data_IF_149780018564
#
_entry.id   IF_149780018564
#
_cell.length_a   1.000
_cell.length_b   1.000
_cell.length_c   1.000
_cell.angle_alpha   90.00
_cell.angle_beta   90.00
_cell.angle_gamma   90.00
#
_symmetry.space_group_name_H-M   'P 1'
#
loop_
_entity.id
_entity.type
_entity.pdbx_description
1 polymer ?
#
# COMPACT_ATOMS: atom_id res chain seq x y z
N UNK A 1 -9.29 14.11 -35.10
CA UNK A 1 -9.09 13.61 -36.81
C UNK A 1 -8.41 15.12 -36.76
N UNK A 2 -7.38 15.48 -36.96
CA UNK A 2 -6.61 16.77 -37.04
C UNK A 2 -6.03 16.76 -38.49
N UNK A 3 -6.48 17.65 -39.39
CA UNK A 3 -5.69 17.73 -40.68
C UNK A 3 -4.33 18.84 -40.37
N UNK A 4 -3.04 18.30 -40.90
CA UNK A 4 -2.17 19.52 -40.50
C UNK A 4 -1.59 19.54 -42.36
N UNK A 5 -1.84 20.56 -42.50
CA UNK A 5 -1.29 20.86 -43.64
C UNK A 5 0.28 21.05 -44.23
N UNK A 6 1.57 20.03 -44.55
CA UNK A 6 2.95 20.12 -44.53
C UNK A 6 3.27 20.71 -45.58
N UNK A 7 2.62 21.34 -46.53
CA UNK A 7 3.42 22.32 -47.19
C UNK A 7 3.51 21.63 -48.84
N UNK A 8 3.36 20.36 -48.40
CA UNK A 8 3.50 19.69 -50.23
C UNK A 8 2.27 18.92 -50.18
N UNK A 9 1.38 19.35 -51.02
CA UNK A 9 0.80 18.74 -52.13
C UNK A 9 0.36 17.65 -52.62
N UNK A 10 1.15 16.27 -51.95
CA UNK A 10 1.28 15.26 -52.26
C UNK A 10 1.21 14.22 -50.83
N UNK A 11 1.27 14.57 -49.49
CA UNK A 11 1.53 14.11 -48.20
C UNK A 11 0.90 14.37 -47.71
N UNK A 12 -0.47 14.04 -47.23
CA UNK A 12 -1.11 13.68 -46.51
C UNK A 12 -0.73 12.72 -45.17
N UNK A 13 -0.19 13.31 -44.15
CA UNK A 13 0.18 12.57 -43.08
C UNK A 13 -1.50 12.15 -42.21
N UNK A 14 -2.06 11.10 -42.06
CA UNK A 14 -2.63 11.06 -41.30
C UNK A 14 -2.59 10.67 -39.58
N UNK A 15 -1.98 11.39 -38.77
CA UNK A 15 -1.82 11.39 -37.29
C UNK A 15 -3.51 10.41 -37.06
N UNK A 16 -3.35 8.97 -36.94
CA UNK A 16 -4.23 8.84 -35.90
C UNK A 16 -3.87 9.12 -34.52
N UNK A 17 -4.96 10.24 -33.89
CA UNK A 17 -5.00 10.68 -32.57
C UNK A 17 -5.62 8.94 -32.06
N UNK A 18 -4.49 8.30 -31.31
CA UNK A 18 -4.94 7.13 -30.54
C UNK A 18 -6.09 8.04 -29.14
N UNK A 19 -7.36 7.19 -29.79
CA UNK A 19 -8.38 7.52 -28.68
C UNK A 19 -7.77 7.26 -26.95
N UNK A 20 -7.33 8.40 -26.11
CA UNK A 20 -7.09 7.73 -24.65
C UNK A 20 -8.38 6.75 -24.79
N UNK A 21 -8.18 5.84 -23.87
CA UNK A 21 -8.78 4.76 -23.23
C UNK A 21 -9.62 5.53 -21.98
N UNK A 22 -11.01 5.57 -22.42
CA UNK A 22 -11.69 5.69 -20.53
C UNK A 22 -11.86 4.72 -19.85
N UNK A 23 -11.04 4.71 -19.13
CA UNK A 23 -10.93 3.13 -18.12
C UNK A 23 -12.39 3.62 -17.14
N UNK A 24 -12.56 4.75 -16.60
CA UNK A 24 -13.89 4.83 -15.74
C UNK A 24 -14.98 3.93 -16.59
N UNK A 25 -15.15 4.02 -17.74
CA UNK A 25 -16.38 3.78 -18.35
C UNK A 25 -15.88 1.93 -18.58
N UNK A 26 -14.73 1.91 -19.47
CA UNK A 26 -15.00 0.80 -19.56
C UNK A 26 -14.27 -0.23 -18.72
N UNK A 27 -14.47 0.20 -17.68
CA UNK A 27 -14.19 -0.24 -16.13
C UNK A 27 -15.56 -0.92 -15.47
N UNK A 28 -16.48 0.31 -15.40
CA UNK A 28 -17.78 -0.40 -15.51
C UNK A 28 -18.48 -1.08 -16.61
N UNK A 29 -18.19 -1.32 -17.59
CA UNK A 29 -19.28 -2.10 -18.76
C UNK A 29 -18.11 -3.61 -18.46
N UNK A 30 -16.86 -3.52 -18.17
CA UNK A 30 -16.21 -4.91 -17.66
C UNK A 30 -16.72 -5.79 -16.40
N UNK A 31 -16.79 -4.94 -15.34
CA UNK A 31 -17.41 -4.99 -13.87
C UNK A 31 -18.93 -5.91 -14.60
N UNK A 32 -19.74 -5.40 -15.34
CA UNK A 32 -20.87 -6.05 -15.72
C UNK A 32 -20.51 -7.14 -16.40
N UNK A 33 -19.58 -7.44 -17.01
CA UNK A 33 -19.35 -8.73 -18.00
C UNK A 33 -18.79 -9.83 -17.43
N UNK A 34 -17.96 -9.12 -16.05
CA UNK A 34 -17.23 -10.77 -15.56
C UNK A 34 -17.55 -10.92 -14.61
N UNK A 35 -18.80 -10.30 -14.22
CA UNK A 35 -20.09 -10.14 -12.97
C UNK A 35 -18.93 -10.71 -11.29
N UNK A 36 -18.01 -9.99 -11.46
CA UNK A 36 -16.88 -10.49 -10.34
C UNK A 36 -15.77 -10.31 -10.57
N UNK A 37 -14.69 -10.59 -10.01
CA UNK A 37 -13.22 -10.62 -10.40
C UNK A 37 -12.71 -12.15 -9.60
N UNK A 38 -13.13 -12.69 -8.91
CA UNK A 38 -12.76 -13.99 -8.16
C UNK A 38 -14.04 -15.05 -8.56
N UNK A 39 -13.49 -15.65 -8.43
CA UNK A 39 -14.20 -17.49 -8.04
C UNK A 39 -13.43 -18.47 -7.27
N UNK A 40 -14.31 -19.41 -7.03
CA UNK A 40 -14.23 -20.98 -6.09
C UNK A 40 -13.57 -22.14 -6.89
N UNK A 41 -12.69 -21.96 -7.18
CA UNK A 41 -12.44 -23.45 -8.28
C UNK A 41 -11.35 -24.62 -7.22
N UNK A 42 -12.27 -25.77 -7.65
CA UNK A 42 -11.50 -27.40 -7.21
C UNK A 42 -10.26 -27.38 -7.33
N UNK A 43 -9.64 -27.85 -6.46
CA UNK A 43 -7.80 -28.50 -6.40
C UNK A 43 -7.99 -30.13 -6.91
N UNK A 44 -9.39 -30.74 -6.33
CA UNK A 44 -9.03 -31.88 -6.63
C UNK A 44 -10.46 -32.67 -7.52
N UNK A 45 -10.04 -33.55 -8.06
CA UNK A 45 -11.47 -34.47 -9.13
C UNK A 45 -12.37 -34.98 -8.34
N UNK A 46 -13.16 -34.78 -8.56
CA UNK A 46 -14.62 -35.77 -8.15
C UNK A 46 -15.42 -36.54 -9.07
N UNK A 47 -14.97 -37.39 -9.46
CA UNK A 47 -15.39 -37.68 -10.73
C UNK A 47 -16.42 -39.14 -10.62
N UNK A 48 -15.62 -39.83 -9.90
CA UNK A 48 -15.98 -40.89 -8.82
C UNK A 48 -16.82 -41.20 -7.76
N UNK A 49 -17.18 -42.34 -7.46
CA UNK A 49 -17.33 -42.55 -5.66
C UNK A 49 -16.14 -42.82 -4.69
N UNK A 50 -15.08 -43.26 -5.10
CA UNK A 50 -13.64 -43.03 -4.45
C UNK A 50 -13.00 -41.72 -4.27
N UNK A 51 -13.28 -41.26 -5.60
CA UNK A 51 -12.88 -39.39 -5.43
C UNK A 51 -13.70 -38.67 -4.10
N UNK A 52 -14.72 -38.72 -4.02
CA UNK A 52 -15.56 -38.62 -3.20
C UNK A 52 -15.96 -38.85 -1.80
N UNK A 53 -15.20 -40.38 -1.76
CA UNK A 53 -15.08 -40.77 -0.58
C UNK A 53 -13.36 -40.45 0.13
N UNK A 54 -12.90 -40.33 -0.59
CA UNK A 54 -11.84 -39.55 -0.31
C UNK A 54 -11.73 -37.69 -0.08
N UNK A 55 -12.45 -37.25 -1.41
CA UNK A 55 -12.34 -35.39 -0.78
C UNK A 55 -13.69 -35.26 0.22
N UNK A 56 -14.46 -36.32 0.95
CA UNK A 56 -16.09 -36.14 1.35
C UNK A 56 -15.73 -37.15 2.68
N UNK A 57 -17.15 -37.29 2.76
CA UNK A 57 -17.75 -38.80 3.72
C UNK A 57 -17.19 -39.90 2.87
N UNK A 58 -16.88 -40.65 3.47
CA UNK A 58 -16.20 -41.25 5.20
C UNK A 58 -14.72 -40.23 5.07
N UNK A 59 -14.02 -40.42 4.30
CA UNK A 59 -12.50 -40.49 4.30
C UNK A 59 -12.05 -38.75 5.52
N UNK A 60 -12.51 -37.52 5.17
CA UNK A 60 -12.38 -36.72 5.70
C UNK A 60 -12.16 -36.55 7.20
N UNK A 61 -13.14 -37.54 7.54
CA UNK A 61 -12.89 -37.64 8.91
C UNK A 61 -11.59 -37.95 9.71
N UNK A 62 -10.69 -38.78 8.83
CA UNK A 62 -9.12 -38.53 9.51
C UNK A 62 -8.45 -37.08 9.24
N UNK A 63 -8.71 -36.76 8.35
CA UNK A 63 -7.76 -35.41 8.26
C UNK A 63 -8.61 -33.83 9.78
N UNK A 64 -9.63 -34.51 9.84
CA UNK A 64 -10.23 -33.82 10.95
C UNK A 64 -10.04 -34.39 12.42
N UNK A 65 -9.59 -35.45 13.05
CA UNK A 65 -9.18 -35.90 13.89
C UNK A 65 -8.12 -35.97 14.00
N UNK A 66 -6.76 -35.63 13.05
CA UNK A 66 -5.26 -35.34 12.94
C UNK A 66 -4.99 -34.02 13.44
N UNK A 67 -6.14 -32.90 12.84
CA UNK A 67 -6.31 -31.59 13.24
C UNK A 67 -6.49 -31.12 14.69
N UNK A 68 -7.92 -32.32 15.03
CA UNK A 68 -8.27 -31.55 16.61
C UNK A 68 -6.83 -32.36 17.37
N UNK A 69 -6.22 -33.03 16.92
CA UNK A 69 -4.68 -33.78 18.02
C UNK A 69 -3.55 -32.55 17.95
N UNK A 70 -3.48 -32.23 17.17
CA UNK A 70 -2.64 -30.93 16.57
C UNK A 70 -3.17 -29.71 15.56
N UNK A 71 -3.67 -28.33 15.98
CA UNK A 71 -4.22 -27.69 15.58
C UNK A 71 -3.27 -26.96 14.38
N UNK A 72 -1.95 -27.02 14.40
CA UNK A 72 -1.32 -27.01 13.61
C UNK A 72 -1.22 -27.70 11.82
N UNK A 73 -1.66 -28.84 12.16
CA UNK A 73 -2.01 -29.90 11.45
C UNK A 73 -3.06 -29.38 9.56
N UNK A 74 -3.55 -27.84 10.14
CA UNK A 74 -4.79 -27.27 9.66
C UNK A 74 -3.69 -26.18 8.48
N UNK A 75 -2.74 -25.94 8.87
CA UNK A 75 -1.89 -25.83 7.60
C UNK A 75 -1.36 -26.29 6.86
N UNK A 76 -0.96 -27.74 7.51
CA UNK A 76 -0.50 -29.26 5.96
C UNK A 76 -1.81 -29.91 5.27
N UNK A 77 -3.07 -29.84 6.00
CA UNK A 77 -4.55 -30.76 5.71
C UNK A 77 -5.88 -29.95 4.94
N UNK A 78 -5.31 -28.73 5.21
CA UNK A 78 -6.64 -27.37 4.43
C UNK A 78 -5.46 -26.06 3.76
N UNK A 79 -6.38 -25.25 3.06
CA UNK A 79 -5.87 -24.58 2.42
C UNK A 79 -5.51 -23.00 2.97
N UNK A 80 -5.59 -23.42 4.55
CA UNK A 80 -5.34 -22.28 5.72
C UNK A 80 -3.99 -21.68 5.30
N UNK A 81 -2.94 -22.45 5.49
CA UNK A 81 -1.35 -22.32 4.37
C UNK A 81 -1.37 -20.90 3.28
N UNK A 82 -2.09 -20.94 2.67
CA UNK A 82 -1.82 -20.06 1.52
C UNK A 82 -3.34 -19.15 1.47
N UNK A 83 -4.21 -19.14 2.58
CA UNK A 83 -5.54 -18.14 2.50
C UNK A 83 -5.20 -16.87 3.53
N UNK A 84 -5.46 -15.47 2.69
CA UNK A 84 -5.42 -14.15 3.28
C UNK A 84 -6.90 -13.84 3.19
N UNK A 85 -7.20 -13.34 4.31
CA UNK A 85 -8.53 -12.47 4.94
C UNK A 85 -8.42 -10.85 4.42
N UNK A 86 -9.38 -10.71 3.86
CA UNK A 86 -9.37 -8.91 3.33
C UNK A 86 -9.84 -8.38 3.65
N UNK A 87 -10.18 -7.50 4.67
CA UNK A 87 -11.24 -7.13 5.49
C UNK A 87 -11.12 -5.35 5.50
N UNK A 88 -12.63 -5.14 5.04
CA UNK A 88 -12.88 -3.58 5.04
C UNK A 88 -14.20 -3.50 5.79
N UNK A 89 -14.52 -2.40 6.19
CA UNK A 89 -15.85 -1.59 6.37
C UNK A 89 -16.41 -0.98 5.70
N UNK A 90 -15.44 -0.48 4.58
CA UNK A 90 -16.12 1.11 3.63
C UNK A 90 -15.57 2.33 3.94
N UNK A 91 -15.45 2.52 5.46
CA UNK A 91 -15.60 3.76 5.75
C UNK A 91 -14.01 4.48 4.96
N UNK A 92 -13.08 4.00 4.21
CA UNK A 92 -11.83 5.10 3.66
C UNK A 92 -11.83 4.55 2.55
N UNK A 93 -12.47 4.01 1.58
CA UNK A 93 -11.84 3.73 0.14
C UNK A 93 -11.38 4.53 -0.59
N UNK A 94 -10.10 4.43 -0.85
CA UNK A 94 -9.35 5.11 -1.79
C UNK A 94 -10.08 6.25 -2.92
N UNK A 95 -9.67 7.51 -2.56
CA UNK A 95 -10.48 8.71 -3.47
C UNK A 95 -11.78 8.98 -3.29
N UNK A 96 -12.77 7.73 -2.56
CA UNK A 96 -14.35 8.17 -2.79
C UNK A 96 -14.46 8.09 -1.31
N UNK A 97 -13.81 8.43 0.02
CA UNK A 97 -14.17 8.28 1.25
C UNK A 97 -15.14 6.77 1.80
N UNK A 98 -16.18 7.09 2.63
CA UNK A 98 -17.17 6.87 2.74
C UNK A 98 -17.87 6.32 2.46
N UNK A 99 -17.99 5.16 1.63
CA UNK A 99 -19.00 4.84 0.41
C UNK A 99 -19.83 3.40 1.06
N UNK A 100 -19.41 2.63 2.13
CA UNK A 100 -19.82 1.40 2.83
C UNK A 100 -19.22 0.33 2.27
N UNK A 101 -19.85 -0.94 2.90
CA UNK A 101 -18.95 -2.14 2.81
C UNK A 101 -19.49 -2.83 1.20
N UNK A 102 -20.99 -2.79 0.75
CA UNK A 102 -21.22 -3.05 -0.50
C UNK A 102 -20.48 -2.39 -1.89
N UNK A 103 -20.19 -1.51 -1.52
CA UNK A 103 -19.65 -0.19 -2.31
C UNK A 103 -18.34 -0.43 -2.45
N UNK A 104 -17.74 -1.03 -1.52
CA UNK A 104 -16.33 -1.45 -1.06
C UNK A 104 -16.01 -2.54 -1.84
N UNK A 105 -16.71 -3.34 -2.11
CA UNK A 105 -16.66 -4.50 -2.73
C UNK A 105 -15.68 -5.18 -3.99
N UNK A 106 -15.65 -4.02 -5.17
CA UNK A 106 -14.81 -4.09 -6.36
C UNK A 106 -13.94 -3.52 -5.89
N UNK A 107 -13.33 -2.56 -4.85
CA UNK A 107 -12.09 -2.64 -4.28
C UNK A 107 -11.23 -3.48 -4.09
N UNK A 108 -12.12 -4.45 -3.01
CA UNK A 108 -11.72 -5.65 -2.02
C UNK A 108 -10.91 -6.74 -3.39
N UNK A 109 -12.53 -7.24 -4.17
CA UNK A 109 -12.33 -8.17 -5.35
C UNK A 109 -10.55 -7.75 -5.95
N UNK A 110 -10.32 -6.66 -6.46
CA UNK A 110 -9.25 -5.74 -6.93
C UNK A 110 -8.39 -7.11 -6.09
N UNK A 111 -7.86 -6.23 -4.47
CA UNK A 111 -7.01 -6.45 -3.98
C UNK A 111 -6.88 -8.23 -4.29
N UNK A 112 -7.82 -8.92 -4.17
CA UNK A 112 -7.81 -10.73 -3.90
C UNK A 112 -7.00 -10.87 -5.03
N UNK A 113 -7.04 -10.04 -6.51
CA UNK A 113 -6.90 -10.60 -7.80
C UNK A 113 -5.27 -9.97 -7.57
N UNK A 114 -4.84 -9.08 -6.76
CA UNK A 114 -3.47 -8.52 -7.30
C UNK A 114 -2.43 -9.68 -5.88
N UNK A 115 -3.25 -10.07 -4.76
CA UNK A 115 -2.86 -11.15 -3.79
C UNK A 115 -2.32 -12.49 -4.98
N UNK A 116 -2.87 -12.99 -5.52
CA UNK A 116 -3.48 -14.01 -6.18
C UNK A 116 -2.12 -13.70 -8.20
N UNK A 117 -2.35 -13.30 -8.95
CA UNK A 117 -1.69 -12.52 -9.94
C UNK A 117 0.06 -12.26 -9.43
N UNK A 118 0.77 -11.41 -8.79
CA UNK A 118 1.99 -11.04 -7.99
C UNK A 118 2.11 -12.09 -6.94
N UNK A 119 1.50 -12.58 -5.91
CA UNK A 119 2.14 -13.27 -5.07
C UNK A 119 1.82 -14.99 -4.95
N UNK A 120 0.96 -14.83 -5.68
CA UNK A 120 0.09 -16.75 -5.34
C UNK A 120 -0.29 -16.76 -4.58
N UNK A 121 -1.04 -15.61 -3.54
CA UNK A 121 -1.45 -15.95 -2.57
C UNK A 121 -3.29 -16.01 -2.81
N UNK A 122 -3.94 -16.79 -1.63
CA UNK A 122 -5.62 -16.65 -2.20
C UNK A 122 -6.57 -15.43 -1.08
N UNK A 123 -6.59 -14.67 -1.47
CA UNK A 123 -7.51 -14.16 -0.65
C UNK A 123 -8.94 -13.90 -0.67
N UNK A 124 -9.67 -13.63 0.16
CA UNK A 124 -11.11 -13.67 0.50
C UNK A 124 -11.53 -12.49 0.77
N UNK A 125 -11.98 -11.61 0.13
CA UNK A 125 -12.54 -10.29 0.68
C UNK A 125 -13.90 -10.41 1.54
N UNK A 126 -14.65 -9.77 2.45
CA UNK A 126 -15.22 -9.99 3.99
C UNK A 126 -15.05 -8.78 3.82
N UNK A 127 -16.33 -7.87 3.72
CA UNK A 127 -16.78 -6.35 3.59
C UNK A 127 -17.66 -6.20 4.70
N UNK A 128 -17.60 -5.63 6.36
CA UNK A 128 -17.97 -5.85 7.23
C UNK A 128 -19.21 -4.62 6.80
N UNK A 129 -20.53 -5.29 7.63
CA UNK A 129 -22.07 -3.95 7.61
C UNK A 129 -21.64 -3.68 9.05
N UNK A 130 -20.55 -2.67 9.53
CA UNK A 130 -20.81 -1.93 10.60
C UNK A 130 -19.06 -1.74 10.70
N UNK A 131 -19.17 -0.39 11.31
CA UNK A 131 -18.01 0.51 11.84
C UNK A 131 -17.54 0.68 13.09
N UNK A 132 -18.52 0.37 14.29
CA UNK A 132 -17.53 -0.34 15.87
C UNK A 132 -16.84 -1.80 15.40
N UNK A 133 -15.71 -0.84 16.63
CA UNK A 133 -14.18 -1.33 16.64
C UNK A 133 -14.76 -2.46 16.98
N UNK A 134 -15.36 -2.89 18.30
CA UNK A 134 -15.30 -3.78 19.20
C UNK A 134 -15.68 -4.93 18.24
N UNK A 135 -17.05 -4.51 17.31
CA UNK A 135 -17.63 -5.53 16.21
C UNK A 135 -16.65 -6.11 15.29
N UNK A 136 -15.97 -4.89 14.82
CA UNK A 136 -14.99 -5.54 13.80
C UNK A 136 -14.02 -6.78 14.20
N UNK A 137 -13.30 -6.12 15.39
CA UNK A 137 -12.09 -7.30 16.26
C UNK A 137 -13.19 -8.62 16.42
N UNK A 138 -14.47 -8.45 17.28
CA UNK A 138 -14.89 -9.28 17.43
C UNK A 138 -15.06 -10.38 16.55
N UNK A 139 -15.57 -9.83 14.88
CA UNK A 139 -16.11 -10.53 13.72
C UNK A 139 -14.48 -11.22 12.91
N UNK A 140 -13.68 -10.76 12.91
CA UNK A 140 -12.56 -10.83 12.18
C UNK A 140 -11.21 -12.15 13.44
N UNK A 141 -12.01 -12.08 14.65
CA UNK A 141 -11.38 -13.17 15.30
C UNK A 141 -11.77 -14.41 15.48
N UNK A 142 -13.37 -14.41 15.26
CA UNK A 142 -14.47 -15.28 15.21
C UNK A 142 -13.83 -16.14 13.61
N UNK A 143 -13.64 -15.57 12.41
CA UNK A 143 -13.54 -16.08 11.27
C UNK A 143 -11.69 -16.43 11.13
N UNK A 144 -11.03 -15.62 11.98
CA UNK A 144 -9.55 -16.66 11.72
C UNK A 144 -8.80 -17.61 11.68
N UNK A 145 -9.94 -18.47 12.22
CA UNK A 145 -9.55 -19.94 12.59
C UNK A 145 -9.36 -20.11 10.51
N UNK A 146 -10.23 -19.92 9.94
CA UNK A 146 -9.90 -20.29 8.56
C UNK A 146 -8.61 -19.74 7.63
N UNK A 147 -8.20 -19.33 8.45
CA UNK A 147 -7.14 -17.97 7.60
C UNK A 147 -5.92 -18.42 8.14
N UNK A 148 -4.54 -17.78 7.03
CA UNK A 148 -3.19 -17.99 7.87
C UNK A 148 -2.82 -16.53 7.89
N UNK A 149 -3.50 -15.22 7.34
CA UNK A 149 -2.93 -14.04 7.66
C UNK A 149 -4.21 -12.90 7.15
N UNK A 150 -4.05 -12.18 7.70
CA UNK A 150 -5.36 -11.02 7.60
C UNK A 150 -4.89 -9.85 6.71
N UNK A 151 -5.07 -8.99 5.98
CA UNK A 151 -5.08 -7.85 5.49
C UNK A 151 -6.11 -7.03 5.44
N UNK A 152 -5.72 -5.79 6.30
CA UNK A 152 -6.74 -4.66 6.91
C UNK A 152 -7.12 -3.95 5.82
N UNK A 153 -7.92 -3.39 5.19
CA UNK A 153 -8.10 -2.23 4.16
C UNK A 153 -9.34 -1.38 3.81
N UNK A 154 -8.87 -0.25 3.44
CA UNK A 154 -9.81 1.05 3.22
C UNK A 154 -10.77 1.02 4.91
N UNK A 155 -10.09 0.66 6.21
CA UNK A 155 -10.74 1.48 7.42
C UNK A 155 -9.91 2.84 7.77
N UNK A 156 -10.84 3.48 8.48
CA UNK A 156 -10.64 5.03 8.50
C UNK A 156 -10.25 5.14 9.93
N UNK A 157 -9.06 6.00 10.15
CA UNK A 157 -8.14 6.44 11.02
C UNK A 157 -9.08 7.52 11.83
N UNK A 158 -8.92 7.63 13.28
CA UNK A 158 -7.95 6.62 14.22
C UNK A 158 -8.64 4.94 14.13
N UNK A 159 -9.15 4.29 13.76
CA UNK A 159 -9.86 3.39 14.15
C UNK A 159 -8.98 2.44 13.84
N UNK A 160 -8.46 2.38 12.84
CA UNK A 160 -7.98 1.57 11.92
C UNK A 160 -6.34 0.92 12.95
N UNK A 161 -6.19 2.00 13.69
CA UNK A 161 -4.52 1.97 14.31
C UNK A 161 -5.38 0.74 15.32
N UNK A 162 -6.44 0.92 16.11
CA UNK A 162 -6.48 0.30 17.23
C UNK A 162 -7.02 -1.08 16.88
N UNK A 163 -7.90 -0.93 15.86
CA UNK A 163 -8.09 -2.71 14.95
C UNK A 163 -6.83 -3.33 14.62
N UNK A 164 -6.25 -3.05 14.10
CA UNK A 164 -5.04 -3.46 13.76
C UNK A 164 -3.98 -4.23 15.04
N UNK A 165 -3.68 -2.89 16.27
CA UNK A 165 -2.81 -3.09 17.24
C UNK A 165 -3.71 -4.47 17.69
N UNK A 166 -5.05 -4.23 18.33
CA UNK A 166 -5.86 -5.19 19.30
C UNK A 166 -5.82 -6.93 18.23
N UNK A 167 -6.29 -6.83 17.18
CA UNK A 167 -5.83 -7.97 16.20
C UNK A 167 -4.38 -8.82 16.36
N UNK A 168 -3.52 -8.16 16.03
CA UNK A 168 -2.34 -8.39 16.45
C UNK A 168 -1.90 -8.71 17.92
N UNK A 169 -2.51 -8.75 19.09
CA UNK A 169 -2.38 -8.86 20.29
C UNK A 169 -3.26 -10.32 20.54
N UNK A 170 -4.04 -10.20 20.02
CA UNK A 170 -5.78 -11.55 20.19
C UNK A 170 -5.20 -12.51 19.12
N UNK A 171 -4.12 -12.62 17.91
CA UNK A 171 -4.23 -13.74 16.71
C UNK A 171 -2.89 -14.03 16.44
N UNK A 172 -2.74 -15.33 16.95
CA UNK A 172 -1.43 -15.40 16.21
C UNK A 172 -0.85 -16.23 14.59
N UNK A 173 -1.33 -15.12 13.31
CA UNK A 173 -1.15 -15.13 12.60
C UNK A 173 -1.21 -13.60 12.29
N UNK A 174 -0.47 -13.45 11.10
CA UNK A 174 -0.01 -12.14 10.45
C UNK A 174 -1.09 -11.09 10.79
N UNK A 175 -1.34 -9.88 11.24
CA UNK A 175 -2.63 -8.86 10.32
C UNK A 175 -1.59 -8.07 10.14
N UNK A 176 -2.03 -6.99 8.82
CA UNK A 176 -1.36 -6.11 7.97
C UNK A 176 -2.28 -5.27 7.78
N UNK A 177 -2.38 -4.09 7.78
CA UNK A 177 -2.94 -3.04 7.28
C UNK A 177 -2.33 -2.50 5.90
N UNK A 178 -2.30 -2.45 4.97
CA UNK A 178 -1.86 -2.34 3.93
C UNK A 178 -2.24 -1.23 2.99
N UNK A 179 -2.81 -0.03 3.66
CA UNK A 179 -3.23 1.49 3.33
C UNK A 179 -1.80 1.89 4.35
N UNK A 180 -1.95 1.92 5.97
CA UNK A 180 -0.65 2.13 6.06
C UNK A 180 0.82 1.79 5.96
N UNK A 181 0.75 0.49 5.95
CA UNK A 181 2.23 -0.39 5.92
C UNK A 181 3.05 -0.46 4.56
N UNK A 182 1.84 -1.01 3.72
CA UNK A 182 2.05 -0.85 2.29
C UNK A 182 2.79 0.35 1.74
N UNK A 183 1.84 1.19 2.08
CA UNK A 183 2.06 2.42 1.41
C UNK A 183 3.58 3.02 2.27
N UNK A 184 3.83 2.96 3.35
CA UNK A 184 4.71 3.15 3.91
C UNK A 184 6.20 2.40 3.54
N UNK A 185 6.49 1.24 3.32
CA UNK A 185 7.03 0.07 2.91
C UNK A 185 8.21 0.81 1.43
N UNK A 186 6.82 1.01 0.73
CA UNK A 186 6.92 1.43 -1.05
C UNK A 186 7.43 2.89 -0.72
N UNK A 187 7.29 3.67 -0.48
CA UNK A 187 7.39 5.35 0.25
C UNK A 187 9.25 5.12 0.42
N UNK A 188 9.34 4.23 1.69
CA UNK A 188 10.67 4.06 1.89
C UNK A 188 11.70 3.72 0.87
N UNK A 189 11.20 2.17 0.32
CA UNK A 189 12.03 1.98 -1.11
C UNK A 189 12.51 3.47 -1.93
N UNK A 190 11.33 4.02 -2.03
CA UNK A 190 11.41 5.16 -3.19
C UNK A 190 12.48 5.98 -2.59
N UNK A 191 12.20 6.37 -1.55
CA UNK A 191 13.63 7.69 -0.50
C UNK A 191 15.10 6.96 -0.64
N UNK A 192 14.83 5.68 0.06
CA UNK A 192 16.20 5.16 -0.42
C UNK A 192 16.99 4.91 -1.87
N UNK A 193 16.61 5.12 -2.43
CA UNK A 193 17.00 5.12 -3.68
C UNK A 193 17.16 6.81 -4.06
N UNK A 194 16.15 7.09 -4.00
CA UNK A 194 16.18 8.38 -4.28
C UNK A 194 17.29 9.20 -3.20
N UNK A 195 18.01 9.17 -2.17
CA UNK A 195 18.55 9.66 -1.73
C UNK A 195 20.07 9.21 -2.03
N UNK A 196 20.39 8.03 -2.72
CA UNK A 196 21.38 7.85 -4.02
C UNK A 196 21.51 8.91 -4.46
N UNK A 197 20.31 8.69 -5.38
CA UNK A 197 20.39 9.64 -6.40
C UNK A 197 20.96 10.92 -6.26
N UNK A 198 20.61 11.55 -5.22
CA UNK A 198 20.68 13.24 -5.20
C UNK A 198 21.96 12.70 -4.17
N UNK A 199 22.61 11.97 -3.53
CA UNK A 199 23.70 12.20 -2.89
C UNK A 199 23.47 12.62 -1.45
N UNK A 200 22.56 12.61 -0.54
CA UNK A 200 21.86 13.20 0.04
C UNK A 200 22.11 11.75 1.48
N UNK A 201 22.03 12.39 2.65
CA UNK A 201 22.20 11.78 3.75
C UNK A 201 21.28 11.35 4.87
N UNK A 202 19.94 10.92 5.18
CA UNK A 202 19.16 10.22 5.99
C UNK A 202 19.45 11.56 7.21
N UNK A 203 20.73 11.36 7.97
CA UNK A 203 20.78 11.93 8.92
C UNK A 203 20.38 13.59 9.04
N UNK A 204 20.82 13.89 8.08
CA UNK A 204 20.71 15.48 7.69
C UNK A 204 19.37 15.90 7.11
N UNK A 205 18.99 14.80 6.53
CA UNK A 205 17.30 15.83 5.97
C UNK A 205 16.34 15.89 6.69
N UNK A 206 15.39 17.05 6.47
CA UNK A 206 14.07 17.70 6.76
C UNK A 206 13.06 16.92 5.58
N UNK A 207 12.67 16.00 6.35
CA UNK A 207 11.34 15.57 5.99
C UNK A 207 9.82 15.96 6.50
N UNK A 208 8.99 16.34 5.54
CA UNK A 208 7.79 17.48 5.74
C UNK A 208 6.69 15.57 5.22
N UNK A 209 6.41 15.50 6.14
CA UNK A 209 4.63 14.11 5.94
C UNK A 209 3.50 15.36 6.03
N UNK A 210 3.10 15.47 4.88
CA UNK A 210 1.22 16.00 4.69
C UNK A 210 0.22 14.98 4.90
N UNK A 211 -0.51 15.20 5.68
CA UNK A 211 -1.98 14.07 5.76
C UNK A 211 -1.25 13.14 7.11
N UNK A 212 -2.10 13.31 8.38
CA UNK A 212 -1.20 12.44 9.54
C UNK A 212 -2.95 11.70 9.52
N UNK A 213 -3.46 11.08 8.67
CA UNK A 213 -3.91 10.04 8.60
C UNK A 213 -3.34 8.45 8.88
N UNK A 214 -3.85 7.55 8.56
CA UNK A 214 -3.28 5.95 8.08
C UNK A 214 -2.44 6.02 7.65
N UNK A 215 -2.00 6.34 5.94
CA UNK A 215 -0.95 6.20 5.55
C UNK A 215 0.40 7.29 6.23
N UNK A 216 0.15 8.80 6.71
CA UNK A 216 1.10 9.36 6.83
C UNK A 216 1.72 9.27 7.93
N UNK A 217 0.89 8.99 9.14
CA UNK A 217 1.35 8.24 10.62
C UNK A 217 2.06 6.89 10.14
N UNK A 218 2.07 5.70 9.56
CA UNK A 218 2.85 4.83 9.30
C UNK A 218 3.73 5.01 8.30
N UNK A 219 4.16 6.09 7.12
CA UNK A 219 5.33 6.02 6.98
C UNK A 219 6.16 7.23 7.69
N UNK A 220 5.53 7.94 8.61
CA UNK A 220 6.66 8.70 9.47
C UNK A 220 6.70 7.60 10.47
N UNK A 221 5.90 6.70 11.02
CA UNK A 221 7.17 5.74 11.80
C UNK A 221 8.10 4.87 11.33
N UNK A 222 7.93 4.35 9.94
CA UNK A 222 8.84 3.65 9.46
C UNK A 222 9.91 4.51 9.08
N UNK A 223 9.84 5.59 8.10
CA UNK A 223 10.79 6.39 8.13
C UNK A 223 11.74 7.24 9.34
N UNK A 224 11.48 7.14 10.93
CA UNK A 224 11.94 7.14 12.02
C UNK A 224 12.29 5.99 12.52
N UNK A 225 11.97 5.13 12.68
CA UNK A 225 12.05 3.31 12.16
C UNK A 225 13.98 3.51 11.53
N UNK A 226 14.02 3.70 10.38
CA UNK A 226 15.10 3.93 9.67
C UNK A 226 15.83 4.57 9.50
N UNK A 227 15.72 6.26 10.66
CA UNK A 227 16.73 6.44 11.12
C UNK A 227 16.36 7.81 10.28
N UNK A 228 15.63 8.54 10.08
CA UNK A 228 15.41 9.94 9.86
C UNK A 228 15.29 10.59 11.04
N UNK A 229 15.82 11.80 11.43
CA UNK A 229 15.86 12.14 12.92
C UNK A 229 14.70 13.56 12.64
N UNK A 230 14.91 14.44 11.88
CA UNK A 230 14.08 15.22 10.91
C UNK A 230 12.59 15.45 10.57
N UNK A 231 12.00 14.70 11.50
CA UNK A 231 10.60 14.65 10.50
C UNK A 231 9.45 16.17 11.22
N UNK A 232 8.23 16.58 10.50
CA UNK A 232 7.32 17.71 10.63
C UNK A 232 6.44 17.03 10.05
N UNK A 233 5.45 16.81 10.54
CA UNK A 233 3.71 16.40 10.21
C UNK A 233 2.91 17.51 10.00
N UNK A 234 2.17 17.72 9.29
CA UNK A 234 1.49 18.54 8.27
C UNK A 234 -0.05 17.80 8.52
N UNK A 235 -1.24 18.56 9.13
CA UNK A 235 -2.66 18.17 8.49
C UNK A 235 -2.99 19.49 7.69
N UNK A 236 -4.84 19.47 7.37
CA UNK A 236 -5.00 20.91 6.78
C UNK A 236 -5.35 21.98 7.66
N UNK A 237 -4.71 22.15 9.00
CA UNK A 237 -4.23 23.05 9.90
C UNK A 237 -3.02 23.72 9.82
N UNK A 238 -2.06 23.03 9.10
CA UNK A 238 -0.56 23.14 9.09
C UNK A 238 0.15 22.31 9.77
N UNK A 239 1.43 22.55 10.53
CA UNK A 239 2.10 21.83 11.19
C UNK A 239 1.73 21.17 12.41
N UNK A 240 1.69 20.33 12.66
CA UNK A 240 1.08 19.56 13.88
C UNK A 240 2.30 19.61 14.70
N UNK A 241 2.04 19.99 15.85
CA UNK A 241 2.79 20.32 17.30
C UNK A 241 2.11 20.03 18.64
N UNK A 242 2.62 20.02 19.54
CA UNK A 242 1.89 19.82 21.20
C UNK A 242 0.73 20.65 21.20
N UNK A 243 1.17 21.67 20.43
CA UNK A 243 -0.11 23.19 21.03
C UNK A 243 -1.13 22.85 20.12
N UNK A 244 -1.07 21.86 19.08
CA UNK A 244 -2.55 21.91 17.64
C UNK A 244 -3.46 21.71 18.14
N UNK A 245 -4.82 21.72 18.10
CA UNK A 245 -6.00 21.84 18.78
C UNK A 245 -6.68 20.82 17.78
N UNK A 246 -7.60 19.98 18.36
CA UNK A 246 -8.31 19.18 18.03
C UNK A 246 -7.57 17.82 17.44
N UNK A 247 -6.04 17.46 17.64
CA UNK A 247 -5.66 16.10 17.59
C UNK A 247 -6.25 14.85 17.88
N UNK A 248 -6.50 13.64 16.90
CA UNK A 248 -6.84 12.73 17.43
C UNK A 248 -5.92 11.64 18.17
N UNK A 249 -5.78 10.93 19.15
CA UNK A 249 -5.25 10.22 20.13
C UNK A 249 -3.82 9.59 19.61
N UNK A 250 -3.68 9.46 17.79
CA UNK A 250 -2.56 9.12 17.35
C UNK A 250 -1.98 10.20 16.87
N UNK A 251 -2.37 11.03 16.66
CA UNK A 251 -1.50 12.65 16.45
C UNK A 251 -1.21 12.94 17.57
N UNK A 252 -2.06 13.31 18.47
CA UNK A 252 -1.30 13.45 19.78
C UNK A 252 0.45 12.38 20.01
N UNK A 253 0.29 11.22 19.91
CA UNK A 253 1.05 10.10 19.83
C UNK A 253 2.35 11.12 19.22
N UNK A 254 1.73 11.18 17.81
CA UNK A 254 2.89 11.84 17.17
C UNK A 254 4.18 12.73 17.08
N UNK A 255 3.02 13.64 18.37
CA UNK A 255 3.73 15.18 18.33
C UNK A 255 5.11 14.74 19.24
N UNK A 256 5.25 13.71 19.96
CA UNK A 256 6.37 13.34 20.79
C UNK A 256 7.55 12.67 20.33
N UNK A 257 7.31 12.77 19.19
CA UNK A 257 8.14 11.95 18.35
C UNK A 257 8.77 12.46 16.83
N UNK A 258 7.99 13.50 16.26
CA UNK A 258 8.13 14.90 15.57
C UNK A 258 7.85 16.40 15.83
N UNK A 259 8.75 16.78 14.89
CA UNK A 259 8.56 18.04 15.60
C UNK A 259 9.48 18.61 16.52
N UNK A 260 10.12 18.16 16.74
CA UNK A 260 10.89 18.36 18.09
C UNK A 260 11.34 19.91 18.58
N UNK A 261 11.58 20.59 16.76
CA UNK A 261 11.83 21.72 16.93
C UNK A 261 10.92 22.50 17.75
N UNK A 262 9.67 22.32 17.89
CA UNK A 262 8.23 22.87 17.89
C UNK A 262 8.12 23.97 16.84
N UNK A 263 8.24 23.45 15.33
CA UNK A 263 8.04 24.47 14.22
C UNK A 263 6.37 24.58 14.57
N UNK A 264 5.65 25.67 14.15
CA UNK A 264 4.22 26.45 13.88
C UNK A 264 3.95 27.02 12.51
N UNK A 265 3.02 26.94 12.32
CA UNK A 265 2.71 27.61 10.65
C UNK A 265 2.04 26.77 9.80
N UNK A 266 1.99 27.21 8.60
CA UNK A 266 1.53 26.15 7.58
C UNK A 266 2.32 25.40 6.70
N UNK A 267 1.93 24.37 5.82
CA UNK A 267 2.28 23.82 4.90
C UNK A 267 3.16 24.12 4.21
N UNK A 268 3.70 25.75 3.89
CA UNK A 268 4.36 26.55 3.09
C UNK A 268 5.43 26.41 4.06
N UNK A 269 5.36 26.67 5.35
CA UNK A 269 6.27 27.22 6.75
C UNK A 269 7.02 26.12 6.60
N UNK A 270 6.36 24.55 6.95
CA UNK A 270 7.24 23.32 6.98
C UNK A 270 8.02 22.93 5.43
N UNK A 271 7.83 23.21 4.04
CA UNK A 271 8.50 23.02 3.48
C UNK A 271 9.77 23.88 2.78
N UNK A 272 9.78 25.32 3.73
CA UNK A 272 11.10 25.93 4.05
C UNK A 272 12.49 25.01 4.29
N UNK A 273 12.76 24.71 3.38
CA UNK A 273 14.30 24.38 3.92
C UNK A 273 14.54 22.55 3.67
N UNK A 274 12.87 22.20 3.13
CA UNK A 274 12.60 20.53 3.46
C UNK A 274 13.87 20.11 2.59
N UNK A 275 14.19 18.88 2.77
CA UNK A 275 14.36 18.27 1.84
C UNK A 275 13.59 16.96 0.93
N UNK A 276 12.73 16.22 2.11
CA UNK A 276 12.04 15.62 1.32
C UNK A 276 10.18 15.94 1.97
N UNK A 277 9.68 15.70 0.60
CA UNK A 277 7.80 16.16 1.17
C UNK A 277 7.13 14.81 0.47
N UNK A 278 6.51 14.26 1.36
CA UNK A 278 5.64 13.11 1.27
C UNK A 278 4.64 13.80 1.84
N UNK A 279 3.71 13.48 0.37
CA UNK A 279 2.30 13.51 0.53
C UNK A 279 1.25 12.93 0.28
N UNK A 280 0.17 12.38 1.44
CA UNK A 280 -0.89 11.58 1.31
C UNK A 280 -2.52 12.25 1.90
N UNK A 281 -2.39 13.23 1.36
CA UNK A 281 -3.79 14.28 2.03
C UNK A 281 -4.69 14.41 0.75
N UNK A 282 -4.07 15.68 0.07
CA UNK A 282 -5.37 16.25 -1.20
C UNK A 282 -4.68 17.23 -2.11
N UNK A 283 -5.38 16.72 -3.56
CA UNK A 283 -4.86 17.53 -4.87
C UNK A 283 -4.43 18.64 -4.84
N UNK A 284 -3.73 19.01 -5.46
CA UNK A 284 -2.84 20.40 -5.80
C UNK A 284 -3.18 21.85 -4.64
N UNK A 285 -2.34 20.98 -3.77
CA UNK A 285 -1.98 21.70 -2.42
C UNK A 285 -0.65 22.55 -1.94
N UNK A 286 -0.07 21.72 -3.17
CA UNK A 286 1.39 22.51 -3.41
C UNK A 286 1.50 22.80 -3.95
N UNK A 287 2.60 24.47 -4.41
CA UNK A 287 2.74 25.39 -5.23
C UNK A 287 4.01 25.12 -5.70
N UNK A 288 4.18 25.68 -6.79
CA UNK A 288 5.74 25.65 -7.71
C UNK A 288 6.40 26.78 -6.40
N UNK A 289 6.26 27.65 -5.50
CA UNK A 289 6.60 28.12 -4.59
C UNK A 289 7.13 27.79 -3.73
N UNK A 290 6.21 26.90 -3.17
CA UNK A 290 6.77 25.76 -1.81
C UNK A 290 7.56 25.12 -2.61
N UNK A 291 7.70 24.59 -3.76
CA UNK A 291 9.01 23.55 -4.09
C UNK A 291 9.74 24.16 -4.34
N UNK A 292 10.00 25.52 -4.74
CA UNK A 292 11.14 26.08 -5.13
C UNK A 292 11.99 26.89 -3.42
N UNK A 293 10.63 26.77 -2.21
CA UNK A 293 11.53 27.29 -1.61
C UNK A 293 11.96 25.67 -0.34
N UNK A 294 12.64 24.99 -1.15
CA UNK A 294 13.05 23.66 -0.22
C UNK A 294 14.30 23.73 -0.71
N UNK A 295 15.15 22.72 0.27
CA UNK A 295 16.32 22.68 -0.98
C UNK A 295 17.01 22.06 -1.58
N UNK A 296 18.17 22.53 -2.04
CA UNK A 296 18.25 22.13 -3.88
C UNK A 296 18.30 20.41 -3.94
N UNK A 297 17.74 20.23 -4.99
CA UNK A 297 17.82 18.54 -4.92
C UNK A 297 16.59 17.64 -4.19
N UNK A 298 15.71 18.02 -3.91
CA UNK A 298 14.53 18.34 -3.23
C UNK A 298 13.52 16.93 -4.18
N UNK A 299 13.60 16.14 -3.09
CA UNK A 299 12.86 14.96 -3.34
C UNK A 299 10.95 14.91 -3.20
N UNK A 300 10.56 14.53 -4.29
CA UNK A 300 8.79 14.88 -3.73
C UNK A 300 7.91 13.70 -4.07
N UNK A 301 7.52 13.10 -3.07
CA UNK A 301 5.84 11.54 -3.16
C UNK A 301 5.13 12.39 -3.22
N UNK A 302 4.36 12.63 -4.17
CA UNK A 302 2.96 13.42 -4.14
C UNK A 302 2.08 12.61 -4.53
N UNK A 303 1.50 11.91 -3.09
CA UNK A 303 0.89 10.25 -3.92
C UNK A 303 -0.71 10.97 -3.72
N UNK A 304 -1.51 11.81 -3.33
CA UNK A 304 -3.02 12.18 -3.58
C UNK A 304 -3.62 11.59 -4.78
N UNK A 305 -4.79 10.84 -4.83
CA UNK A 305 -5.37 10.06 -5.93
C UNK A 305 -6.73 10.58 -6.16
N UNK A 306 -7.55 10.91 -7.60
CA UNK A 306 -6.80 10.53 -8.52
C UNK A 306 -5.69 11.82 -9.19
N UNK A 307 -5.84 12.93 -8.25
CA UNK A 307 -4.96 14.19 -8.92
C UNK A 307 -3.67 14.37 -7.63
N UNK A 308 -3.01 14.26 -8.33
CA UNK A 308 -1.43 14.49 -6.53
C UNK A 308 -1.31 15.60 -6.12
N UNK A 309 -0.99 16.15 -5.18
CA UNK A 309 -0.45 17.36 -4.33
C UNK A 309 0.30 18.42 -5.07
N UNK A 310 0.74 18.10 -6.27
CA UNK A 310 1.33 19.00 -7.47
C UNK A 310 1.64 17.67 -8.82
N UNK A 311 1.09 18.19 -9.74
CA UNK A 311 2.10 17.58 -11.12
C UNK A 311 3.33 17.21 -11.24
N UNK A 312 3.86 16.12 -11.92
CA UNK A 312 5.07 16.09 -11.58
C UNK A 312 6.13 16.44 -12.41
N UNK A 313 5.59 17.57 -13.88
CA UNK A 313 5.78 18.06 -14.07
C UNK A 313 6.26 19.82 -13.35
N UNK A 314 5.26 19.98 -13.21
CA UNK A 314 5.18 21.34 -12.07
C UNK A 314 6.00 21.27 -11.12
N UNK A 315 6.63 20.33 -10.52
CA UNK A 315 7.64 19.90 -9.34
C UNK A 315 8.94 19.86 -10.10
N UNK A 316 8.81 19.25 -11.16
CA UNK A 316 10.53 19.65 -11.34
C UNK A 316 10.68 20.69 -12.05
N UNK A 317 9.68 21.30 -12.50
CA UNK A 317 9.80 23.20 -13.10
C UNK A 317 9.94 23.81 -12.01
N UNK A 318 9.69 23.53 -10.43
CA UNK A 318 10.47 24.56 -9.57
C UNK A 318 11.50 23.93 -8.96
N UNK A 319 11.60 22.51 -9.21
CA UNK A 319 13.28 22.49 -9.50
C UNK A 319 13.66 21.04 -8.36
N UNK A 320 12.85 20.55 -8.15
CA UNK A 320 12.47 19.01 -7.22
C UNK A 320 13.56 18.12 -8.72
N UNK A 321 14.18 17.36 -7.80
CA UNK A 321 15.01 16.24 -8.39
C UNK A 321 14.52 15.30 -9.01
N UNK A 322 13.63 14.57 -7.79
CA UNK A 322 13.11 13.20 -7.79
C UNK A 322 11.43 13.56 -7.31
N UNK A 323 10.85 12.85 -8.31
CA UNK A 323 9.22 12.72 -7.88
C UNK A 323 8.44 11.59 -8.16
N UNK A 324 8.07 11.14 -7.32
CA UNK A 324 7.24 10.00 -7.48
C UNK A 324 5.98 10.48 -6.88
N UNK A 325 4.79 9.31 -7.53
CA UNK A 325 3.24 9.88 -8.02
C UNK A 325 2.62 8.73 -7.66
N UNK A 326 1.27 8.56 -7.02
CA UNK A 326 0.49 7.15 -7.42
C UNK A 326 0.07 6.95 -8.66
N UNK A 327 0.17 7.53 -9.47
CA UNK A 327 -0.32 7.16 -11.10
C UNK A 327 0.65 6.55 -12.00
N UNK A 328 0.31 5.91 -12.71
CA UNK A 328 0.97 4.60 -13.51
C UNK A 328 1.63 5.49 -14.77
N UNK A 329 0.82 6.79 -14.95
CA UNK A 329 1.30 7.34 -16.17
C UNK A 329 2.62 8.12 -16.75
N UNK A 330 2.96 8.74 -14.90
CA UNK A 330 4.45 8.92 -14.52
C UNK A 330 5.47 7.81 -14.19
N UNK A 331 7.00 8.30 -14.26
CA UNK A 331 7.66 7.93 -13.65
C UNK A 331 7.79 7.46 -12.01
N UNK A 332 8.36 6.83 -11.23
CA UNK A 332 8.61 6.09 -10.36
C UNK A 332 7.19 6.34 -9.73
N UNK A 333 5.98 5.47 -9.96
CA UNK A 333 5.00 5.02 -9.14
C UNK A 333 5.06 4.25 -8.19
N UNK A 334 4.51 4.99 -7.07
CA UNK A 334 4.13 4.25 -5.72
C UNK A 334 3.07 3.60 -6.08
N UNK A 335 3.08 2.16 -5.62
CA UNK A 335 2.24 1.09 -5.31
C UNK A 335 2.22 0.01 -5.00
N UNK A 336 1.61 -0.38 -4.20
CA UNK A 336 1.22 -1.18 -2.63
C UNK A 336 1.68 -2.59 -3.08
N UNK A 337 1.57 -2.94 -4.84
CA UNK A 337 1.64 -4.19 -5.40
C UNK A 337 2.96 -4.76 -5.43
N UNK A 338 3.88 -3.75 -5.31
CA UNK A 338 5.80 -3.93 -5.04
C UNK A 338 5.89 -4.78 -3.81
N UNK A 339 4.82 -4.77 -2.67
CA UNK A 339 4.93 -4.38 -1.36
C UNK A 339 4.69 -6.08 -0.57
N UNK A 340 2.46 -5.96 -0.65
CA UNK A 340 2.14 -6.44 -0.09
C UNK A 340 1.65 -7.65 -0.18
N UNK A 341 1.74 -8.35 -1.66
CA UNK A 341 1.91 -10.09 -2.07
C UNK A 341 3.40 -10.58 -1.95
N UNK A 342 4.04 -9.78 -1.91
CA UNK A 342 5.44 -10.65 -1.42
C UNK A 342 5.88 -10.48 0.17
N UNK A 343 5.00 -9.46 0.94
CA UNK A 343 5.04 -9.45 2.25
C UNK A 343 3.97 -11.32 2.87
N UNK A 344 2.93 -11.10 2.39
CA UNK A 344 2.25 -12.39 2.48
C UNK A 344 2.60 -13.55 1.92
N UNK A 345 3.07 -13.62 0.91
CA UNK A 345 3.89 -14.71 0.37
C UNK A 345 5.16 -15.27 1.26
N UNK A 346 5.90 -14.09 2.30
CA UNK A 346 7.04 -14.59 3.04
C UNK A 346 6.30 -15.03 3.95
N UNK A 347 5.18 -14.46 4.47
CA UNK A 347 4.27 -14.51 5.69
C UNK A 347 4.01 -15.92 6.10
N UNK A 348 3.41 -16.27 5.02
CA UNK A 348 2.30 -17.37 5.16
C UNK A 348 3.37 -18.62 4.86
N UNK A 349 3.86 -18.67 3.84
CA UNK A 349 5.43 -19.55 3.49
C UNK A 349 6.14 -20.32 4.74
N UNK A 350 6.49 -18.87 5.31
CA UNK A 350 7.51 -18.83 6.59
C UNK A 350 6.86 -19.45 7.70
N UNK A 351 4.90 -19.18 7.59
CA UNK A 351 4.50 -19.01 9.31
C UNK A 351 5.07 -18.15 10.27
N UNK A 352 5.29 -17.04 9.60
CA UNK A 352 5.27 -15.75 10.79
C UNK A 352 3.96 -15.56 11.70
N UNK A 353 4.50 -15.51 12.45
CA UNK A 353 2.81 -14.92 13.89
C UNK A 353 2.85 -14.19 13.62
N UNK A 354 3.31 -12.32 13.08
CA UNK A 354 3.04 -11.53 13.15
C UNK A 354 4.59 -10.77 11.86
N UNK A 355 4.38 -9.35 11.21
CA UNK A 355 5.04 -8.82 10.16
C UNK A 355 5.56 -7.61 11.22
N UNK A 356 6.60 -7.75 11.44
CA UNK A 356 7.61 -6.90 12.46
C UNK A 356 8.06 -5.71 12.31
N UNK A 357 8.43 -4.59 12.11
CA UNK A 357 9.01 -3.46 11.66
C UNK A 357 10.52 -4.00 10.98
N UNK A 358 11.13 -5.13 11.71
CA UNK A 358 12.26 -5.36 11.10
C UNK A 358 12.03 -6.37 9.82
N UNK A 359 10.78 -6.50 9.36
CA UNK A 359 10.34 -7.55 8.31
C UNK A 359 9.65 -5.98 7.31
N UNK A 360 9.08 -5.17 7.50
CA UNK A 360 8.96 -3.93 6.80
C UNK A 360 10.29 -3.70 6.41
N UNK A 361 11.14 -2.77 7.09
CA UNK A 361 12.43 -2.72 6.65
C UNK A 361 12.87 -3.29 5.74
N UNK A 362 13.10 -4.57 6.02
CA UNK A 362 13.52 -5.40 5.05
C UNK A 362 13.17 -6.11 3.61
N UNK A 363 11.53 -5.74 3.75
CA UNK A 363 11.10 -5.32 2.32
C UNK A 363 11.15 -4.55 1.79
N UNK A 364 11.23 -2.77 2.34
CA UNK A 364 11.80 -1.89 1.91
C UNK A 364 13.20 -1.71 0.96
N UNK A 365 14.15 -2.32 1.77
CA UNK A 365 15.43 -2.35 1.25
C UNK A 365 15.52 -3.56 0.26
N UNK A 366 14.91 -4.93 -0.11
CA UNK A 366 14.60 -5.94 -1.05
C UNK A 366 13.97 -5.08 -2.02
N UNK A 367 12.82 -4.00 -1.93
CA UNK A 367 12.36 -3.25 -3.32
C UNK A 367 13.60 -2.65 -3.94
N UNK A 368 13.72 -1.72 -3.27
CA UNK A 368 14.95 -0.61 -3.27
C UNK A 368 15.88 -1.59 -4.16
N UNK A 369 16.67 -2.78 -3.68
CA UNK A 369 17.69 -3.29 -4.34
C UNK A 369 17.08 -4.02 -5.54
N UNK A 370 15.70 -3.82 -6.20
CA UNK A 370 15.88 -4.34 -7.22
C UNK A 370 16.28 -3.82 -8.59
N UNK A 371 16.32 -2.16 -7.98
CA UNK A 371 16.67 -1.07 -9.80
C UNK A 371 18.50 -1.37 -9.17
N UNK A 372 18.92 -1.64 -10.34
CA UNK A 372 20.55 -1.99 -10.21
C UNK A 372 20.93 -0.42 -10.08
N UNK A 373 22.58 -0.12 -8.95
CA UNK A 373 23.28 1.07 -8.60
C UNK A 373 23.38 1.99 -10.39
N UNK A 374 23.61 1.11 -11.16
CA UNK A 374 23.98 1.34 -12.77
C UNK A 374 22.79 2.20 -13.25
N UNK A 375 21.29 1.61 -13.29
CA UNK A 375 20.25 2.42 -13.49
C UNK A 375 19.55 3.42 -12.71
N UNK A 376 20.12 3.44 -11.64
CA UNK A 376 19.67 4.71 -10.94
C UNK A 376 19.80 5.95 -11.30
N UNK A 377 18.47 6.56 -11.41
CA UNK A 377 18.59 8.00 -12.19
C UNK A 377 16.85 8.71 -11.05
N UNK A 378 16.70 9.36 -11.27
CA UNK A 378 15.65 10.32 -11.02
C UNK A 378 14.27 10.26 -11.37
N UNK A 379 14.44 9.13 -12.50
CA UNK A 379 12.96 8.76 -13.44
C UNK A 379 12.85 7.61 -13.06
N UNK A 380 13.88 6.55 -12.40
CA UNK A 380 14.09 5.40 -11.87
C UNK A 380 14.63 4.94 -10.44
N UNK A 381 13.46 5.04 -9.26
CA UNK A 381 14.04 4.71 -8.02
C UNK A 381 13.27 3.39 -7.57
N UNK A 382 12.25 3.21 -8.01
CA UNK A 382 11.57 1.98 -7.92
C UNK A 382 11.30 0.71 -9.02
N UNK A 383 11.31 -0.26 -8.75
CA UNK A 383 11.30 -0.97 -9.64
C UNK A 383 9.50 -1.07 -10.18
N UNK A 384 9.85 -1.61 -11.69
CA UNK A 384 8.05 -1.48 -12.15
C UNK A 384 6.91 -2.38 -11.21
N UNK A 385 5.64 -2.08 -11.55
CA UNK A 385 4.64 -3.05 -10.38
C UNK A 385 4.87 -4.79 -11.32
N UNK A 386 4.90 -4.70 -12.58
CA UNK A 386 4.96 -5.82 -13.30
C UNK A 386 6.16 -6.62 -13.47
N UNK A 387 7.28 -6.50 -12.21
CA UNK A 387 8.92 -6.78 -12.63
C UNK A 387 8.47 -8.27 -12.01
N UNK A 388 8.67 -9.15 -12.59
CA UNK A 388 8.62 -10.66 -12.10
C UNK A 388 8.99 -11.30 -10.94
N UNK A 389 10.36 -10.22 -10.16
CA UNK A 389 11.61 -10.39 -9.48
C UNK A 389 11.18 -10.23 -7.86
N UNK A 390 9.77 -8.99 -8.24
CA UNK A 390 9.74 -8.15 -6.59
C UNK A 390 8.99 -9.49 -5.88
N UNK A 391 8.00 -9.82 -6.53
CA UNK A 391 7.20 -11.14 -5.34
C UNK A 391 8.23 -11.79 -4.40
N UNK A 392 9.20 -12.34 -5.00
CA UNK A 392 9.70 -13.43 -4.62
C UNK A 392 11.11 -12.65 -3.40
N UNK A 393 11.70 -11.41 -4.40
CA UNK A 393 12.63 -11.19 -3.46
C UNK A 393 12.34 -10.45 -2.32
N UNK A 394 11.20 -9.79 -2.17
CA UNK A 394 10.10 -9.32 -1.20
C UNK A 394 9.76 -10.68 -0.09
N UNK A 395 9.23 -11.79 -0.49
CA UNK A 395 8.88 -12.99 0.15
C UNK A 395 10.68 -13.45 1.04
N UNK A 396 11.76 -13.35 0.05
CA UNK A 396 12.73 -13.96 0.58
C UNK A 396 12.95 -13.48 1.68
N UNK A 397 13.06 -11.91 1.78
CA UNK A 397 13.93 -10.91 2.89
C UNK A 397 12.32 -10.81 3.87
N UNK A 398 11.32 -11.36 3.91
CA UNK A 398 10.44 -11.66 5.26
C UNK A 398 11.03 -13.26 5.44
N UNK A 399 11.06 -14.03 5.22
CA UNK A 399 11.31 -15.19 5.39
C UNK A 399 12.51 -15.34 6.07
N UNK A 400 13.77 -14.57 5.43
CA UNK A 400 15.29 -14.34 6.55
C UNK A 400 15.18 -14.15 7.56
N UNK A 401 14.20 -13.71 8.07
CA UNK A 401 13.82 -13.01 9.48
C UNK A 401 12.77 -14.10 9.89
N UNK A 402 12.21 -15.11 10.15
CA UNK A 402 11.25 -15.94 10.58
C UNK A 402 11.94 -17.24 11.35
#
# INVERSE_FOLDING_TARGET
>A
MVIINSGNPFEMKYIKEEKKMDYAKESLRLHGDWKGKIEVVTRVPVENKDDLSLAYTPGVAQPCLEIQKDINKSYELTRRWNMCLVVTDGSAVLGLGDIGPEAGMPVMEGKAVLFKEFGGVNAVPICLDTQDTEEIIKSVVNIAPAFGGINLEDISAPRCFEIETRLKELLNIPVFHDDQHGTAIVVLAGIINALKVTGKKKEDCRVVVNGAGSAGVAITKLLLTYGFPHITMCDINGIISKNSLNLNWMQQQMTEVTNLEERTGTLADALKGADIFVGVSAPNIVSKEMVASMNKDAILFAMANPVPEIMPDLAKEAGAKVVGTGRSDFPNQVNNVVAFPGIFKGALEGRATQITEEMKLAAANAIAGLVPEEELNENNILPEAFDPRVADTVSKAIKDLI
#
